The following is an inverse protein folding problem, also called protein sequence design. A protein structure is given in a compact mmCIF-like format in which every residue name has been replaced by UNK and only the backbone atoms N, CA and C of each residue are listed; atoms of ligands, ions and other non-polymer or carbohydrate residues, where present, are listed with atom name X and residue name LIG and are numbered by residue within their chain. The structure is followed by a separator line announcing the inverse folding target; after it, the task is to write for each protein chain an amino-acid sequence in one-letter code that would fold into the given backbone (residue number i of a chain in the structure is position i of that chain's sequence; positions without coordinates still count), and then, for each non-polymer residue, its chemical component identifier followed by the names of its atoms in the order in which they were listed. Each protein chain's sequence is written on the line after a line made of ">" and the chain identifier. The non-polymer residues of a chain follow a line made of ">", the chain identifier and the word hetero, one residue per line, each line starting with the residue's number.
data_IF_384052151760
#
_entry.id   IF_384052151760
#
_cell.length_a   1.000
_cell.length_b   1.000
_cell.length_c   1.000
_cell.angle_alpha   90.00
_cell.angle_beta   90.00
_cell.angle_gamma   90.00
#
_symmetry.space_group_name_H-M   'P 1'
#
loop_
_entity.id
_entity.type
_entity.pdbx_description
1 polymer ?
#
# COMPACT_ATOMS: atom_id res chain seq x y z
N UNK A 1 19.10 -19.60 -0.05
CA UNK A 1 17.76 -19.65 0.42
C UNK A 1 16.87 -19.82 -1.17
N UNK A 2 16.03 -20.26 -1.04
CA UNK A 2 15.00 -20.09 -3.20
C UNK A 2 13.94 -19.16 -2.54
N UNK A 3 12.92 -19.16 -3.80
CA UNK A 3 11.98 -18.84 -3.85
C UNK A 3 10.67 -19.50 -3.12
N UNK A 4 11.04 -20.97 -2.62
CA UNK A 4 10.08 -21.77 -2.35
C UNK A 4 10.04 -22.28 -0.51
N UNK A 5 11.74 -21.19 -0.21
CA UNK A 5 11.32 -21.49 1.58
C UNK A 5 10.11 -20.94 2.00
N UNK A 6 10.18 -21.69 2.51
CA UNK A 6 8.70 -21.00 3.99
C UNK A 6 9.00 -20.02 4.45
N UNK A 7 7.83 -18.84 4.78
CA UNK A 7 7.75 -17.75 5.01
C UNK A 7 8.28 -17.96 6.81
N UNK A 8 7.81 -19.00 7.52
CA UNK A 8 8.35 -19.04 8.98
C UNK A 8 9.52 -18.96 9.32
N UNK A 9 10.92 -19.31 7.96
CA UNK A 9 11.71 -18.66 8.23
C UNK A 9 12.10 -17.31 8.15
N UNK A 10 11.20 -16.35 8.27
CA UNK A 10 11.48 -14.74 7.94
C UNK A 10 11.47 -14.47 9.71
N UNK A 11 11.86 -14.02 10.13
CA UNK A 11 12.12 -12.91 11.44
C UNK A 11 10.59 -12.94 11.81
N UNK A 12 10.38 -12.58 12.51
CA UNK A 12 8.90 -12.01 12.96
C UNK A 12 7.88 -13.02 12.89
N UNK A 13 7.93 -14.04 11.86
CA UNK A 13 6.23 -14.67 11.39
C UNK A 13 6.82 -16.01 12.61
N UNK A 14 5.86 -15.90 13.44
CA UNK A 14 5.28 -16.47 14.32
C UNK A 14 4.38 -17.65 14.09
N UNK A 15 4.18 -18.38 14.37
CA UNK A 15 3.33 -20.13 14.86
C UNK A 15 1.96 -19.35 13.98
N UNK A 16 1.09 -18.51 14.89
CA UNK A 16 0.11 -17.68 14.57
C UNK A 16 -0.28 -16.60 13.06
N UNK A 17 0.95 -15.99 12.95
CA UNK A 17 1.41 -15.01 11.55
C UNK A 17 1.12 -16.09 10.34
N UNK A 18 2.14 -17.25 10.40
CA UNK A 18 2.40 -18.48 9.63
C UNK A 18 1.27 -18.85 9.40
N UNK A 19 0.02 -19.17 10.12
CA UNK A 19 -1.41 -20.14 9.64
C UNK A 19 -2.11 -19.08 9.46
N UNK A 20 -2.22 -17.87 9.56
CA UNK A 20 -3.12 -16.78 8.80
C UNK A 20 -2.33 -16.17 7.32
N UNK A 21 -1.40 -16.31 7.43
CA UNK A 21 -0.59 -16.25 6.36
C UNK A 21 -1.12 -17.11 5.09
N UNK A 22 -0.27 -18.06 5.52
CA UNK A 22 -0.93 -19.73 4.50
C UNK A 22 -2.53 -19.51 3.96
N UNK A 23 -3.77 -19.44 5.22
CA UNK A 23 -4.97 -19.49 4.88
C UNK A 23 -5.10 -18.45 3.68
N UNK A 24 -4.18 -17.32 3.74
CA UNK A 24 -4.26 -15.89 2.99
C UNK A 24 -3.20 -15.93 1.57
N UNK A 25 -3.11 -17.39 1.47
CA UNK A 25 -1.76 -18.15 -0.09
C UNK A 25 -0.85 -17.67 0.13
N UNK A 26 -0.18 -16.80 1.00
CA UNK A 26 1.17 -16.55 1.62
C UNK A 26 1.80 -17.44 2.56
N UNK A 27 2.43 -18.60 1.62
CA UNK A 27 2.75 -19.80 2.38
C UNK A 27 4.92 -19.84 2.19
N UNK A 28 5.24 -19.00 0.73
CA UNK A 28 6.28 -18.81 0.39
C UNK A 28 7.37 -17.49 0.40
N UNK A 29 8.42 -17.72 0.37
CA UNK A 29 8.99 -16.13 -0.19
C UNK A 29 8.62 -15.71 -1.42
N UNK A 30 8.03 -16.47 -2.39
CA UNK A 30 7.63 -16.31 -3.73
C UNK A 30 6.60 -15.66 -3.61
N UNK A 31 5.33 -16.55 -2.36
CA UNK A 31 4.21 -15.65 -2.46
C UNK A 31 4.51 -13.87 -2.05
N UNK A 32 5.19 -13.96 -0.95
CA UNK A 32 5.27 -12.76 -0.41
C UNK A 32 5.66 -11.49 -1.21
N UNK A 33 6.94 -11.91 -1.66
CA UNK A 33 7.24 -11.17 -3.09
C UNK A 33 6.21 -10.70 -3.95
N UNK A 34 5.43 -11.46 -4.29
CA UNK A 34 3.77 -11.46 -5.43
C UNK A 34 3.20 -10.71 -4.75
N UNK A 35 3.10 -10.60 -3.21
CA UNK A 35 1.56 -10.16 -2.45
C UNK A 35 2.16 -8.89 -2.78
N UNK A 36 1.81 -8.22 -3.55
CA UNK A 36 1.62 -6.55 -4.41
C UNK A 36 1.15 -5.50 -3.24
N UNK A 37 1.39 -4.33 -3.13
CA UNK A 37 0.90 -3.24 -2.42
C UNK A 37 -0.04 -2.95 -2.98
N UNK A 38 -1.52 -2.51 -2.62
CA UNK A 38 -2.51 -1.86 -2.96
C UNK A 38 -2.48 -0.98 -3.35
N UNK A 39 -1.29 -0.28 -2.92
CA UNK A 39 -1.35 1.56 -2.97
C UNK A 39 0.22 1.76 -2.70
N UNK A 40 0.75 2.55 -2.90
CA UNK A 40 2.17 3.85 -3.17
C UNK A 40 1.52 4.96 -2.37
N UNK A 41 2.08 5.53 -1.50
CA UNK A 41 2.34 6.59 -0.42
C UNK A 41 3.46 7.41 -1.26
N UNK A 42 3.54 8.73 -1.72
CA UNK A 42 4.78 9.31 -2.25
C UNK A 42 4.39 10.61 -1.08
N UNK A 43 5.77 10.27 -0.47
CA UNK A 43 6.30 11.39 0.48
C UNK A 43 6.67 12.91 0.11
N UNK A 44 6.89 12.68 -1.41
CA UNK A 44 6.90 14.05 -1.84
C UNK A 44 6.17 15.24 -2.39
N UNK A 45 4.80 14.38 -2.21
CA UNK A 45 4.05 15.33 -2.62
C UNK A 45 3.35 15.58 -1.46
N UNK A 46 4.20 14.92 0.14
CA UNK A 46 3.01 15.78 0.98
C UNK A 46 3.18 17.33 0.85
N UNK A 47 1.62 17.60 1.15
CA UNK A 47 1.64 19.27 1.52
C UNK A 47 0.99 19.34 2.98
N UNK A 48 1.21 20.55 3.36
CA UNK A 48 1.03 20.70 4.89
C UNK A 48 0.08 21.63 4.68
N UNK A 49 -1.51 21.36 5.86
CA UNK A 49 -2.94 21.81 5.70
C UNK A 49 -2.49 23.22 5.68
N UNK A 50 -1.32 24.23 6.04
CA UNK A 50 -1.68 25.84 5.82
C UNK A 50 -1.37 26.12 4.39
N UNK A 51 -1.11 25.26 3.54
CA UNK A 51 -0.93 25.43 2.05
C UNK A 51 -1.94 24.58 1.01
N UNK A 52 -3.22 24.70 1.81
CA UNK A 52 -4.14 23.74 1.39
C UNK A 52 -4.98 25.24 0.25
N UNK A 53 -5.61 24.66 -1.28
CA UNK A 53 -6.37 25.73 -1.75
C UNK A 53 -7.55 24.83 -1.57
N UNK A 54 -8.81 25.45 -1.98
CA UNK A 54 -10.53 24.81 -2.47
C UNK A 54 -10.22 23.99 -3.54
N UNK A 55 -10.95 23.04 -3.98
CA UNK A 55 -10.92 22.16 -5.03
C UNK A 55 -9.60 21.26 -5.19
N UNK A 56 -8.49 21.75 -4.22
CA UNK A 56 -6.81 20.38 -4.82
C UNK A 56 -7.40 19.21 -4.21
N UNK A 57 -6.20 18.10 -4.73
CA UNK A 57 -6.56 16.47 -4.70
C UNK A 57 -4.62 16.82 -3.58
N UNK A 58 -5.03 16.64 -2.34
CA UNK A 58 -3.64 16.83 -1.09
C UNK A 58 -3.58 15.44 -1.02
N UNK A 59 -2.19 15.11 -0.47
CA UNK A 59 -1.61 13.69 0.08
C UNK A 59 -0.55 14.70 1.42
N UNK A 60 -1.57 14.20 2.37
CA UNK A 60 -0.87 14.76 4.02
C UNK A 60 -1.01 13.56 4.85
N UNK A 61 -0.16 13.80 6.03
CA UNK A 61 -0.19 13.25 7.22
C UNK A 61 -0.55 14.13 8.22
N UNK A 62 -1.40 13.70 8.84
CA UNK A 62 -2.33 14.13 10.51
C UNK A 62 -2.33 13.59 11.17
N UNK A 63 -2.60 13.98 12.86
CA UNK A 63 -2.37 13.49 13.49
C UNK A 63 -4.05 13.48 14.49
N UNK A 64 -4.47 12.59 14.30
CA UNK A 64 -6.05 12.62 14.90
C UNK A 64 -6.05 13.38 16.44
N UNK A 65 -6.75 14.52 16.35
CA UNK A 65 -6.89 15.25 17.52
C UNK A 65 -8.58 14.90 18.09
N UNK A 66 -9.63 14.66 17.53
CA UNK A 66 -10.89 14.23 17.78
C UNK A 66 -11.64 14.19 16.56
N UNK A 67 -12.44 13.21 17.02
CA UNK A 67 -13.82 12.41 16.46
C UNK A 67 -15.20 12.63 16.88
N UNK A 68 -16.11 12.44 16.50
CA UNK A 68 -17.54 12.41 16.90
C UNK A 68 -18.05 12.37 15.36
N UNK A 69 -19.97 11.59 15.96
CA UNK A 69 -20.78 11.24 15.28
C UNK A 69 -21.52 12.70 15.48
N UNK A 70 -22.50 13.57 14.44
CA UNK A 70 -23.00 14.64 14.27
C UNK A 70 -24.33 14.04 13.56
N UNK A 71 -25.77 14.27 14.21
CA UNK A 71 -27.04 13.97 13.96
C UNK A 71 -27.51 15.09 12.81
N UNK A 72 -27.90 14.70 11.67
CA UNK A 72 -28.38 16.31 10.73
C UNK A 72 -29.80 15.60 10.27
N UNK A 73 -30.89 16.62 10.16
CA UNK A 73 -32.00 16.00 9.58
C UNK A 73 -31.77 14.88 8.68
N UNK A 74 -30.85 14.55 7.58
CA UNK A 74 -30.75 13.71 6.46
C UNK A 74 -30.05 12.51 6.76
N UNK A 75 -29.48 12.30 8.08
CA UNK A 75 -29.12 11.32 8.82
C UNK A 75 -27.66 11.44 9.75
N UNK A 76 -26.71 10.81 9.91
CA UNK A 76 -25.78 11.21 11.09
C UNK A 76 -24.30 10.91 9.76
N UNK A 77 -23.78 11.77 10.61
CA UNK A 77 -22.33 12.18 9.83
C UNK A 77 -21.15 11.76 10.58
N UNK A 78 -20.18 11.40 10.14
CA UNK A 78 -18.91 11.32 10.82
C UNK A 78 -18.13 12.01 10.27
N UNK A 79 -17.57 12.35 11.78
CA UNK A 79 -16.61 13.85 11.54
C UNK A 79 -15.13 13.31 11.99
N UNK A 80 -13.87 13.73 11.50
CA UNK A 80 -12.42 13.34 12.39
C UNK A 80 -11.61 14.40 11.94
N UNK A 81 -11.38 14.95 12.98
CA UNK A 81 -10.82 16.56 13.06
C UNK A 81 -9.31 15.80 12.94
N UNK A 82 -8.41 16.15 12.16
CA UNK A 82 -6.90 15.77 12.15
C UNK A 82 -6.05 17.30 11.86
N UNK A 83 -4.47 16.88 12.82
CA UNK A 83 -4.12 17.87 12.62
C UNK A 83 -2.41 18.13 12.14
N UNK A 84 -1.65 18.83 11.44
CA UNK A 84 -0.44 18.29 10.76
C UNK A 84 0.45 19.17 11.85
N UNK A 85 0.08 20.16 12.49
CA UNK A 85 0.86 21.01 13.48
C UNK A 85 0.35 22.45 12.69
N UNK A 86 0.49 22.57 11.65
CA UNK A 86 -0.28 23.85 10.61
C UNK A 86 -1.07 24.20 10.67
N UNK A 87 -2.06 23.31 10.25
CA UNK A 87 -3.97 23.87 10.50
C UNK A 87 -4.36 22.36 10.84
N UNK A 88 -5.84 22.75 11.15
CA UNK A 88 -6.64 21.66 10.72
C UNK A 88 -7.65 21.47 9.75
N UNK A 89 -7.45 20.21 9.65
CA UNK A 89 -8.24 19.41 8.42
C UNK A 89 -9.61 18.63 8.90
N UNK A 90 -11.01 18.60 8.64
CA UNK A 90 -12.30 17.76 8.79
C UNK A 90 -12.39 16.97 7.71
N UNK A 91 -12.06 14.85 8.27
CA UNK A 91 -12.40 14.36 7.58
C UNK A 91 -14.16 14.33 7.82
N UNK A 92 -14.66 13.78 6.69
CA UNK A 92 -16.50 13.63 6.65
C UNK A 92 -16.68 12.49 5.87
N UNK A 93 -17.85 12.02 6.82
CA UNK A 93 -18.21 10.86 5.98
C UNK A 93 -19.82 10.99 6.25
N UNK A 94 -20.77 10.51 5.04
CA UNK A 94 -21.88 10.69 5.05
C UNK A 94 -22.14 9.05 4.96
N UNK A 95 -21.66 8.11 4.80
CA UNK A 95 -22.02 6.57 4.74
C UNK A 95 -20.90 5.86 5.64
N UNK A 96 -21.78 4.87 6.23
CA UNK A 96 -20.56 3.99 7.03
C UNK A 96 -20.29 4.21 7.93
N UNK A 97 -20.57 5.20 8.73
CA UNK A 97 -20.38 5.37 10.22
C UNK A 97 -20.11 4.75 11.49
N UNK A 98 -21.13 3.80 11.12
CA UNK A 98 -21.15 2.04 12.34
C UNK A 98 -19.85 1.23 11.88
N UNK A 99 -19.19 1.40 10.76
CA UNK A 99 -17.73 0.91 10.70
C UNK A 99 -16.73 1.86 10.79
N UNK A 100 -17.07 2.87 10.27
CA UNK A 100 -15.59 3.80 10.56
C UNK A 100 -15.30 4.48 11.84
N UNK A 101 -16.31 4.63 12.21
CA UNK A 101 -16.12 5.05 13.78
C UNK A 101 -15.13 4.30 14.39
N UNK A 102 -14.89 2.70 14.24
CA UNK A 102 -14.42 2.11 15.20
C UNK A 102 -13.11 1.90 14.29
N UNK A 103 -12.66 2.59 13.28
CA UNK A 103 -11.34 2.54 13.06
C UNK A 103 -10.30 4.00 13.27
N UNK A 104 -10.87 4.87 14.29
CA UNK A 104 -9.90 5.54 14.58
C UNK A 104 -9.92 5.94 16.45
N UNK A 105 -8.68 6.35 16.51
CA UNK A 105 -8.09 6.54 18.31
C UNK A 105 -7.70 7.92 18.27
N UNK A 106 -7.91 8.65 19.07
CA UNK A 106 -7.26 10.11 19.59
C UNK A 106 -5.76 9.77 19.67
N UNK A 107 -4.99 10.62 18.74
CA UNK A 107 -3.50 10.33 18.60
C UNK A 107 -3.04 8.99 17.39
N UNK A 108 -4.03 8.55 16.59
CA UNK A 108 -3.61 7.99 15.16
C UNK A 108 -3.09 9.24 14.30
N UNK A 109 -1.89 8.65 13.64
CA UNK A 109 -1.54 9.26 12.58
C UNK A 109 -2.15 8.43 11.16
N UNK A 110 -2.41 9.64 10.46
CA UNK A 110 -2.88 9.06 9.15
C UNK A 110 -2.39 9.53 8.08
N UNK A 111 -1.96 9.07 7.38
CA UNK A 111 -1.68 8.97 6.19
C UNK A 111 -3.04 9.87 5.43
N UNK A 112 -3.21 10.62 4.63
CA UNK A 112 -4.52 11.06 4.18
C UNK A 112 -4.76 11.48 2.74
N UNK A 113 -5.56 10.93 1.78
CA UNK A 113 -5.85 11.36 0.63
C UNK A 113 -6.76 11.79 0.19
N UNK A 114 -6.92 12.97 -0.87
CA UNK A 114 -8.74 13.55 -1.57
C UNK A 114 -8.39 14.83 -1.57
N UNK A 115 -9.67 15.15 -2.16
CA UNK A 115 -9.94 16.52 -2.57
C UNK A 115 -10.39 17.32 -1.50
N UNK A 116 -9.87 18.40 -1.39
CA UNK A 116 -9.80 19.74 -0.33
C UNK A 116 -11.21 20.44 -0.65
N UNK A 117 -12.02 20.68 0.10
CA UNK A 117 -13.52 21.61 -0.12
C UNK A 117 -13.18 22.70 1.36
N UNK A 118 -13.62 23.71 1.23
CA UNK A 118 -14.21 24.45 2.23
C UNK A 118 -15.56 24.56 2.51
N UNK A 119 -15.80 24.74 3.67
CA UNK A 119 -17.17 24.91 4.60
C UNK A 119 -16.77 25.34 5.86
N UNK A 120 -16.29 26.24 5.99
CA UNK A 120 -16.15 27.27 7.56
C UNK A 120 -15.01 27.11 8.08
N UNK A 121 -13.71 25.95 7.13
CA UNK A 121 -12.90 25.11 7.20
C UNK A 121 -12.36 24.08 5.96
N UNK A 122 -11.21 23.60 6.04
CA UNK A 122 -10.85 22.50 5.30
C UNK A 122 -11.55 21.40 5.80
N UNK A 123 -11.91 20.81 4.60
CA UNK A 123 -12.52 19.53 5.16
C UNK A 123 -12.84 18.61 3.30
N UNK A 124 -12.11 17.32 3.67
CA UNK A 124 -12.65 16.19 2.78
C UNK A 124 -13.18 15.34 2.82
N UNK A 125 -14.30 15.08 2.08
CA UNK A 125 -15.57 14.23 1.64
C UNK A 125 -15.40 12.95 1.72
N UNK A 126 -15.49 11.80 2.43
CA UNK A 126 -15.03 10.09 1.92
C UNK A 126 -13.22 10.20 1.84
N UNK A 127 -12.50 10.57 2.48
CA UNK A 127 -10.90 10.82 2.03
C UNK A 127 -10.77 9.61 2.31
N UNK A 128 -9.49 9.61 1.26
CA UNK A 128 -8.51 8.13 1.20
C UNK A 128 -8.12 7.86 2.67
N UNK A 129 -7.84 6.97 3.43
CA UNK A 129 -7.05 7.14 4.25
C UNK A 129 -6.07 5.61 4.97
N UNK A 130 -5.06 5.80 5.38
CA UNK A 130 -4.06 4.59 5.81
C UNK A 130 -3.62 5.11 7.29
N UNK A 131 -3.37 4.18 8.44
CA UNK A 131 -3.14 4.39 9.78
C UNK A 131 -1.49 4.32 9.35
N UNK A 132 -0.86 5.20 9.69
CA UNK A 132 0.98 5.39 9.87
C UNK A 132 0.98 4.88 11.31
N UNK A 133 2.01 3.85 11.40
CA UNK A 133 2.91 3.98 12.92
C UNK A 133 3.41 5.12 13.24
N UNK A 134 3.70 4.94 14.46
CA UNK A 134 5.11 5.49 14.86
C UNK A 134 6.48 5.78 14.42
N UNK A 135 7.16 7.34 14.25
CA UNK A 135 8.13 7.62 13.38
C UNK A 135 9.22 6.80 13.18
N UNK A 136 9.81 5.65 14.29
CA UNK A 136 10.84 4.83 14.39
C UNK A 136 10.74 3.71 13.47
N UNK A 137 10.31 3.33 11.81
CA UNK A 137 10.59 2.99 11.28
C UNK A 137 11.84 2.91 9.89
N UNK A 138 12.82 2.79 9.98
CA UNK A 138 14.30 2.80 8.98
C UNK A 138 13.37 2.50 8.00
N UNK A 139 12.46 1.47 7.63
CA UNK A 139 11.94 0.86 6.03
C UNK A 139 10.98 1.80 5.93
N UNK A 140 10.53 2.96 7.02
CA UNK A 140 9.13 3.61 6.36
C UNK A 140 10.45 5.38 5.84
N UNK A 141 11.10 5.34 5.58
CA UNK A 141 11.81 6.26 5.33
C UNK A 141 12.05 6.65 3.81
N UNK A 142 11.52 5.69 3.22
CA UNK A 142 11.25 5.74 1.51
C UNK A 142 10.63 7.23 0.98
N UNK A 143 10.86 7.80 0.05
CA UNK A 143 10.21 8.48 -0.73
C UNK A 143 8.60 8.27 -1.27
N UNK A 144 8.48 6.76 -1.62
CA UNK A 144 7.41 5.75 -1.57
C UNK A 144 7.25 4.76 -0.66
N UNK A 145 6.34 4.73 0.00
CA UNK A 145 5.98 3.95 1.07
C UNK A 145 4.53 2.60 0.17
N UNK A 146 5.34 1.45 0.50
CA UNK A 146 3.99 0.31 -0.05
C UNK A 146 3.10 0.38 1.03
N UNK A 147 1.89 0.14 0.72
CA UNK A 147 0.49 0.26 1.49
C UNK A 147 0.22 -1.31 1.18
N UNK A 148 -0.10 -2.15 1.65
CA UNK A 148 -0.13 -3.64 1.39
C UNK A 148 -1.76 -3.45 2.02
N UNK A 149 -2.42 -4.71 1.24
CA UNK A 149 -3.55 -5.25 2.08
C UNK A 149 -3.45 -5.65 3.19
N UNK A 150 -5.19 -5.89 4.35
CA UNK A 150 -4.65 -5.93 5.32
C UNK A 150 -5.79 -6.04 5.83
N UNK A 151 -6.54 -7.47 5.82
CA UNK A 151 -8.02 -7.75 6.24
C UNK A 151 -7.84 -8.15 7.44
N UNK A 152 -8.96 -8.04 8.10
CA UNK A 152 -9.25 -7.83 9.99
C UNK A 152 -8.49 -8.98 10.60
N UNK A 153 -8.83 -10.10 9.76
CA UNK A 153 -8.01 -11.44 10.12
C UNK A 153 -6.55 -11.43 10.08
N UNK A 154 -5.71 -10.63 9.24
CA UNK A 154 -4.37 -10.45 9.15
C UNK A 154 -4.00 -9.49 10.65
N UNK A 155 -4.80 -8.20 10.53
CA UNK A 155 -4.55 -7.37 11.48
C UNK A 155 -4.85 -8.15 12.88
N UNK A 156 -5.47 -9.06 13.12
CA UNK A 156 -6.08 -9.84 14.83
C UNK A 156 -4.48 -10.68 14.67
N UNK A 157 -3.93 -11.46 13.74
CA UNK A 157 -2.65 -12.06 14.28
C UNK A 157 -1.54 -11.23 14.58
N UNK A 158 -1.71 -9.43 14.81
CA UNK A 158 -0.77 -8.95 15.04
C UNK A 158 0.01 -8.20 13.79
N UNK A 159 -0.36 -9.13 12.66
CA UNK A 159 0.07 -8.36 11.24
C UNK A 159 -0.37 -6.72 11.33
N UNK A 160 0.83 -6.06 10.72
CA UNK A 160 0.31 -4.69 10.56
C UNK A 160 1.41 -4.00 9.13
N UNK A 161 1.41 -2.84 8.46
CA UNK A 161 2.25 -2.52 7.48
C UNK A 161 3.16 -2.66 7.63
N UNK A 162 3.88 -2.46 8.75
CA UNK A 162 5.65 -1.97 9.04
C UNK A 162 6.24 -3.68 9.16
N UNK A 163 5.48 -4.95 9.87
CA UNK A 163 5.73 -6.21 10.01
C UNK A 163 5.85 -6.76 8.29
N UNK A 164 4.72 -6.22 7.88
CA UNK A 164 4.76 -6.90 6.35
C UNK A 164 5.89 -6.17 5.63
N UNK A 165 5.75 -5.21 5.45
CA UNK A 165 7.40 -4.26 5.32
C UNK A 165 8.40 -4.76 5.68
N UNK A 166 8.50 -5.10 6.72
CA UNK A 166 10.01 -5.89 7.45
C UNK A 166 9.83 -7.13 6.79
N UNK A 167 8.84 -7.99 6.81
CA UNK A 167 9.04 -9.23 5.93
C UNK A 167 9.30 -9.37 4.26
N UNK A 168 8.62 -8.68 3.73
CA UNK A 168 9.06 -8.19 2.26
C UNK A 168 10.96 -7.49 2.00
N UNK A 169 11.25 -6.92 3.14
CA UNK A 169 12.45 -6.37 2.98
C UNK A 169 13.33 -7.52 3.45
N UNK A 170 13.19 -8.33 4.48
CA UNK A 170 14.18 -9.29 4.80
C UNK A 170 14.26 -10.19 3.43
N UNK A 171 13.21 -10.58 2.90
CA UNK A 171 13.10 -11.60 1.91
C UNK A 171 13.39 -10.87 0.24
N UNK A 172 13.64 -9.39 0.23
CA UNK A 172 14.63 -8.89 -0.81
C UNK A 172 15.97 -8.88 -0.82
N UNK A 173 16.11 -8.99 0.87
CA UNK A 173 17.81 -9.10 1.31
C UNK A 173 18.44 -10.06 1.47
N UNK A 174 17.82 -11.09 1.57
CA UNK A 174 18.22 -13.00 0.98
C UNK A 174 18.58 -12.94 -0.43
N UNK A 175 20.16 -13.26 -0.55
CA UNK A 175 20.40 -13.60 -2.11
C UNK A 175 20.03 -14.55 -2.70
N UNK A 176 18.46 -14.35 -3.25
CA UNK A 176 18.03 -15.16 -3.76
C UNK A 176 17.81 -14.82 -5.13
N UNK A 177 18.08 -16.11 -5.90
CA UNK A 177 18.32 -15.99 -7.35
C UNK A 177 16.96 -15.92 -8.22
N UNK A 178 16.72 -14.32 -8.83
CA UNK A 178 14.99 -14.76 -9.19
C UNK A 178 15.48 -14.54 -10.46
N UNK A 179 14.96 -15.77 -11.63
CA UNK A 179 15.11 -15.79 -12.76
C UNK A 179 14.54 -15.02 -13.79
N UNK A 180 15.43 -14.49 -14.61
CA UNK A 180 14.79 -13.55 -15.63
C UNK A 180 14.05 -14.56 -16.74
N UNK A 181 12.79 -13.95 -17.29
CA UNK A 181 11.54 -14.55 -17.88
C UNK A 181 12.46 -14.44 -19.31
N UNK A 182 12.71 -13.20 -19.65
CA UNK A 182 12.99 -12.41 -20.77
C UNK A 182 14.08 -12.55 -21.73
N UNK A 183 14.61 -12.67 -22.73
CA UNK A 183 16.12 -12.28 -23.66
C UNK A 183 16.30 -10.93 -23.08
N UNK A 184 17.46 -10.60 -23.19
CA UNK A 184 18.08 -8.98 -23.25
C UNK A 184 17.74 -8.53 -24.31
N UNK A 185 17.54 -8.87 -25.53
CA UNK A 185 16.87 -8.54 -26.65
C UNK A 185 15.23 -7.98 -26.04
N UNK A 186 14.75 -8.69 -25.52
CA UNK A 186 12.73 -8.64 -25.26
C UNK A 186 12.96 -7.44 -24.42
N UNK A 187 13.90 -7.25 -23.48
CA UNK A 187 13.81 -6.37 -22.55
C UNK A 187 14.17 -5.13 -23.03
N UNK A 188 15.36 -4.90 -23.70
CA UNK A 188 15.97 -3.50 -24.36
C UNK A 188 14.64 -2.89 -25.42
N UNK A 189 13.99 -4.22 -26.20
CA UNK A 189 13.47 -3.35 -27.17
C UNK A 189 11.75 -3.08 -26.66
N UNK A 190 11.15 -3.42 -25.32
CA UNK A 190 9.86 -3.32 -25.35
C UNK A 190 10.28 -1.76 -24.03
N UNK A 191 11.34 -1.61 -23.43
CA UNK A 191 12.02 -0.78 -22.38
C UNK A 191 11.52 -1.16 -21.45
N UNK A 192 12.08 -2.41 -20.62
CA UNK A 192 11.87 -3.29 -19.70
C UNK A 192 12.84 -3.23 -18.98
N UNK A 193 12.72 -3.27 -17.15
CA UNK A 193 13.39 -3.62 -16.42
C UNK A 193 13.91 -5.09 -16.02
N UNK A 194 14.86 -5.36 -15.34
CA UNK A 194 15.06 -7.32 -15.04
C UNK A 194 13.70 -7.57 -14.30
N UNK A 195 13.92 -8.62 -14.28
CA UNK A 195 12.52 -8.99 -12.98
C UNK A 195 12.76 -8.47 -11.51
N UNK A 196 13.99 -9.02 -11.43
CA UNK A 196 14.70 -8.90 -9.93
C UNK A 196 14.38 -7.67 -9.37
N UNK A 197 14.55 -6.51 -10.38
CA UNK A 197 14.74 -5.05 -9.75
C UNK A 197 13.14 -4.54 -9.70
N UNK A 198 12.54 -5.23 -10.72
CA UNK A 198 10.76 -4.50 -10.81
C UNK A 198 10.78 -5.02 -9.31
N UNK A 199 10.46 -6.76 -9.14
CA UNK A 199 10.11 -7.13 -7.63
C UNK A 199 10.62 -6.20 -6.38
N UNK A 200 11.99 -5.30 -6.28
CA UNK A 200 12.37 -4.78 -5.91
C UNK A 200 11.89 -3.41 -5.79
N UNK A 201 11.50 -2.46 -6.90
CA UNK A 201 11.08 -1.36 -6.95
C UNK A 201 9.36 -1.26 -7.05
N UNK A 202 8.45 -2.34 -7.14
CA UNK A 202 7.02 -2.52 -7.00
C UNK A 202 6.86 -1.99 -5.26
N UNK A 203 8.11 -2.76 -4.35
CA UNK A 203 7.88 -2.58 -2.90
C UNK A 203 8.51 -1.70 -2.42
N UNK A 204 9.87 -1.21 -3.04
CA UNK A 204 10.65 -0.37 -2.51
C UNK A 204 11.41 0.25 -3.34
N UNK A 205 10.62 1.34 -3.58
CA UNK A 205 11.04 2.00 -4.88
C UNK A 205 11.46 3.73 -4.38
N UNK A 206 12.70 3.42 -5.41
CA UNK A 206 13.31 5.43 -4.76
C UNK A 206 12.50 6.07 -5.12
N UNK A 207 12.04 6.16 -6.24
CA UNK A 207 10.67 7.18 -6.84
C UNK A 207 9.94 6.78 -7.30
N UNK A 208 8.70 7.81 -7.78
CA UNK A 208 7.73 7.47 -8.74
C UNK A 208 8.29 6.44 -9.90
N UNK A 209 9.67 7.19 -11.14
CA UNK A 209 10.14 6.74 -12.15
C UNK A 209 10.08 5.42 -12.48
N UNK A 210 10.73 4.79 -10.82
CA UNK A 210 11.07 3.96 -10.79
C UNK A 210 10.06 2.21 -10.63
N UNK A 211 9.19 2.87 -10.00
CA UNK A 211 7.43 2.44 -9.45
C UNK A 211 7.08 2.02 -10.97
N UNK A 212 6.91 2.97 -11.87
CA UNK A 212 6.30 3.10 -12.94
C UNK A 212 7.01 1.93 -13.95
N UNK A 213 8.16 2.28 -13.82
CA UNK A 213 8.98 0.82 -14.62
C UNK A 213 8.59 -0.40 -14.20
N UNK A 214 8.72 -0.81 -12.92
CA UNK A 214 8.34 -2.10 -12.35
C UNK A 214 6.59 -2.24 -12.53
N UNK A 215 5.80 -1.46 -12.22
CA UNK A 215 4.55 -1.58 -12.54
C UNK A 215 4.08 -1.94 -14.40
N UNK A 216 5.43 -1.18 -14.84
CA UNK A 216 4.97 -1.88 -16.57
C UNK A 216 5.62 -3.02 -16.45
N UNK A 217 7.16 -2.94 -16.05
CA UNK A 217 7.53 -4.87 -16.18
C UNK A 217 5.97 -5.58 -15.77
N UNK A 218 5.65 -5.39 -14.42
CA UNK A 218 4.79 -6.73 -13.63
C UNK A 218 3.58 -6.67 -14.80
N UNK A 219 2.88 -5.98 -15.32
CA UNK A 219 2.16 -5.73 -16.38
C UNK A 219 1.85 -6.40 -17.98
N UNK A 220 3.60 -6.28 -17.95
CA UNK A 220 3.90 -6.47 -19.11
C UNK A 220 3.91 -8.29 -19.08
N UNK A 221 4.55 -8.75 -17.73
CA UNK A 221 5.03 -10.07 -17.51
C UNK A 221 2.91 -10.72 -17.81
N UNK A 222 2.51 -10.57 -17.15
CA UNK A 222 0.79 -10.32 -16.63
C UNK A 222 0.19 -10.80 -18.34
N UNK A 223 0.70 -10.07 -18.97
CA UNK A 223 -0.30 -9.76 -20.77
C UNK A 223 0.80 -10.65 -21.10
N UNK A 224 2.09 -10.81 -21.47
CA UNK A 224 2.59 -12.04 -21.87
C UNK A 224 2.19 -13.70 -22.02
N UNK A 225 2.02 -13.94 -20.65
CA UNK A 225 1.60 -14.96 -20.51
C UNK A 225 -0.50 -15.33 -20.99
N UNK A 226 -0.99 -14.14 -20.47
CA UNK A 226 -2.37 -14.48 -20.92
C UNK A 226 -2.44 -14.43 -22.43
N UNK A 227 -1.23 -13.94 -23.38
CA UNK A 227 -1.52 -13.85 -24.65
C UNK A 227 -0.87 -14.88 -25.37
N UNK A 228 0.28 -15.57 -24.24
CA UNK A 228 0.95 -16.63 -24.86
C UNK A 228 0.35 -18.22 -24.89
N UNK A 229 -0.60 -18.02 -23.42
CA UNK A 229 -1.84 -19.10 -23.12
C UNK A 229 -2.88 -18.93 -23.79
N UNK A 230 -3.33 -18.21 -24.89
CA UNK A 230 -4.59 -17.86 -25.97
C UNK A 230 -4.04 -18.03 -26.90
N UNK A 231 -2.49 -18.18 -27.54
CA UNK A 231 -1.62 -18.91 -28.19
C UNK A 231 -1.57 -20.25 -28.53
N UNK A 232 -1.50 -20.56 -27.39
CA UNK A 232 -1.08 -22.42 -27.24
C UNK A 232 -2.61 -22.95 -27.27
N UNK A 233 -3.81 -22.23 -26.63
CA UNK A 233 -4.99 -22.77 -26.86
C UNK A 233 -5.53 -22.66 -28.07
N UNK A 234 -5.33 -21.72 -29.31
CA UNK A 234 -5.53 -21.95 -30.55
C UNK A 234 -4.61 -22.82 -31.19
N UNK A 235 -3.80 -22.70 -31.44
CA UNK A 235 -2.64 -24.01 -31.87
C UNK A 235 -3.00 -25.46 -31.52
N UNK A 236 -3.80 -25.55 -29.83
CA UNK A 236 -4.29 -26.74 -30.16
C UNK A 236 -6.00 -27.12 -30.38
N UNK A 237 -6.20 -25.98 -30.97
CA UNK A 237 -7.74 -26.14 -31.66
C UNK A 237 -7.35 -26.60 -33.57
N UNK A 238 -6.54 -26.31 -33.44
CA UNK A 238 -5.88 -26.27 -35.28
C UNK A 238 -5.34 -28.05 -35.52
#
# INVERSE_FOLDING_TARGET
>A
MDLATPISNLKGVGSRRETVLNDHGISTIHDLLYYFPRRHLDRSTISPIRNFTKGDVVTLIGKVETFGEKFTRRGKIFQVIVSDGTGLLTLTWFNGVRYIKNLFKIGDKLAIHGKVDYYGGFTITHPEFDKLEKDDDPVSTGKVIPLYPLTQELKSSGLDQRILRNMVSEALSLNIEISELFSNDILKTNGLIPLKKALHDIHFSVGIGELNQAIKRLKFDEHFFLQLLMALRKQSLQ
#
